data_IF_553665604258
#
_entry.id   IF_553665604258
#
_cell.length_a   1.000
_cell.length_b   1.000
_cell.length_c   1.000
_cell.angle_alpha   90.00
_cell.angle_beta   90.00
_cell.angle_gamma   90.00
#
_symmetry.space_group_name_H-M   'P 1'
#
loop_
_entity.id
_entity.type
_entity.pdbx_description
1 polymer ?
#
# COMPACT_ATOMS: atom_id res chain seq x y z
N UNK A 1 -1.48 -48.74 -60.91
CA UNK A 1 -2.31 -48.81 -60.34
C UNK A 1 -1.45 -47.45 -59.07
N UNK A 2 -2.22 -46.02 -59.43
CA UNK A 2 -2.23 -44.69 -58.11
C UNK A 2 -0.62 -44.41 -57.48
N UNK A 3 0.28 -43.24 -58.20
CA UNK A 3 0.71 -42.24 -57.90
C UNK A 3 0.62 -42.02 -56.21
N UNK A 4 1.31 -41.68 -55.69
CA UNK A 4 2.19 -40.37 -55.23
C UNK A 4 3.62 -40.31 -54.98
N UNK A 5 4.63 -40.41 -55.21
CA UNK A 5 6.09 -39.52 -54.17
C UNK A 5 5.91 -37.96 -54.22
N UNK A 6 6.40 -37.84 -52.53
CA UNK A 6 6.76 -36.53 -52.06
C UNK A 6 7.57 -37.11 -50.86
N UNK A 7 8.97 -36.72 -51.10
CA UNK A 7 9.52 -35.26 -51.20
C UNK A 7 10.20 -35.10 -49.50
N UNK A 8 11.06 -34.83 -48.65
CA UNK A 8 11.44 -34.63 -47.79
C UNK A 8 11.51 -33.16 -47.19
N UNK A 9 11.52 -33.24 -46.02
CA UNK A 9 11.52 -32.13 -45.44
C UNK A 9 12.54 -32.12 -43.52
N UNK A 10 13.53 -31.72 -43.90
CA UNK A 10 14.29 -30.97 -42.91
C UNK A 10 13.78 -30.26 -42.07
N UNK A 11 13.44 -30.31 -40.56
CA UNK A 11 12.56 -29.93 -39.53
C UNK A 11 13.34 -28.49 -39.87
N UNK A 12 12.54 -27.26 -40.28
CA UNK A 12 12.49 -25.92 -39.89
C UNK A 12 12.64 -26.17 -38.41
N UNK A 13 13.43 -25.34 -38.18
CA UNK A 13 13.96 -24.11 -37.10
C UNK A 13 12.60 -23.43 -37.19
N UNK A 14 12.03 -23.38 -35.83
CA UNK A 14 10.99 -22.42 -35.51
C UNK A 14 11.74 -21.34 -35.07
N UNK A 15 11.18 -19.96 -36.20
CA UNK A 15 11.53 -19.10 -36.10
C UNK A 15 10.57 -18.28 -34.61
N UNK A 16 11.15 -17.93 -34.20
CA UNK A 16 10.74 -17.09 -32.89
C UNK A 16 9.70 -16.07 -33.49
N UNK A 17 8.12 -15.51 -33.28
CA UNK A 17 7.73 -14.96 -33.97
C UNK A 17 8.38 -13.53 -32.91
N UNK A 18 8.14 -12.73 -34.07
CA UNK A 18 8.71 -11.08 -33.96
C UNK A 18 7.91 -10.90 -33.13
N UNK A 19 7.50 -10.07 -32.04
CA UNK A 19 7.07 -9.40 -30.76
C UNK A 19 6.87 -7.84 -31.82
N UNK A 20 5.62 -8.28 -32.17
CA UNK A 20 4.53 -7.60 -32.51
C UNK A 20 4.47 -6.08 -31.65
N UNK A 21 5.47 -5.03 -31.87
CA UNK A 21 5.28 -3.83 -30.63
C UNK A 21 3.59 -3.40 -30.58
N UNK A 22 3.00 -3.16 -29.87
CA UNK A 22 1.62 -3.09 -29.81
C UNK A 22 1.41 -1.27 -30.04
N UNK A 23 1.31 -1.49 -30.91
CA UNK A 23 0.99 0.20 -31.51
C UNK A 23 -0.41 0.65 -30.77
N UNK A 24 0.21 2.02 -29.99
CA UNK A 24 -0.15 2.79 -29.09
C UNK A 24 -1.16 3.83 -29.69
N UNK A 25 -2.18 3.47 -30.53
CA UNK A 25 -3.04 4.75 -30.25
C UNK A 25 -4.13 4.97 -29.64
N UNK A 26 -4.02 6.00 -28.89
CA UNK A 26 -4.59 6.35 -28.30
C UNK A 26 -4.08 7.70 -27.02
N UNK A 27 -4.60 9.12 -27.55
CA UNK A 27 -4.58 10.26 -26.76
C UNK A 27 -4.19 9.85 -25.41
N UNK A 28 -2.41 10.60 -24.96
CA UNK A 28 -1.99 10.58 -23.91
C UNK A 28 -2.60 11.74 -23.27
N UNK A 29 -3.70 11.86 -22.56
CA UNK A 29 -4.40 12.70 -21.73
C UNK A 29 -2.97 12.89 -20.78
N UNK A 30 -2.98 14.32 -20.79
CA UNK A 30 -1.78 15.34 -20.36
C UNK A 30 -2.52 14.86 -18.62
N UNK A 31 -1.36 14.13 -17.97
CA UNK A 31 -1.52 13.85 -16.20
C UNK A 31 -1.77 15.41 -15.69
N UNK A 32 -2.69 15.57 -15.25
CA UNK A 32 -1.79 16.99 -14.46
C UNK A 32 -1.06 17.17 -13.29
N UNK A 33 -0.72 18.34 -13.10
CA UNK A 33 0.48 17.91 -12.14
C UNK A 33 0.62 17.21 -10.76
N UNK A 34 -1.13 17.67 -10.10
CA UNK A 34 -1.70 17.16 -9.31
C UNK A 34 -1.37 14.87 -9.22
N UNK A 35 -2.39 14.87 -10.51
CA UNK A 35 -2.04 13.20 -10.43
C UNK A 35 -0.34 12.73 -10.51
N UNK A 36 0.67 13.37 -11.44
CA UNK A 36 1.74 12.93 -11.55
C UNK A 36 2.72 12.92 -9.85
N UNK A 37 2.28 14.02 -9.33
CA UNK A 37 2.26 13.99 -7.49
C UNK A 37 1.94 12.73 -7.03
N UNK A 38 1.11 12.21 -7.01
CA UNK A 38 0.31 11.33 -6.72
C UNK A 38 0.54 10.33 -6.79
N UNK A 39 1.03 10.15 -7.86
CA UNK A 39 1.57 8.76 -8.51
C UNK A 39 3.41 8.37 -8.52
N UNK A 40 3.94 10.07 -8.17
CA UNK A 40 5.01 9.78 -7.19
C UNK A 40 5.03 9.48 -5.79
N UNK A 41 4.20 9.77 -4.58
CA UNK A 41 4.32 9.73 -3.68
C UNK A 41 3.50 8.38 -3.32
N UNK A 42 2.79 7.61 -4.49
CA UNK A 42 2.47 6.03 -4.24
C UNK A 42 4.02 5.76 -4.38
N UNK A 43 4.81 5.69 -5.70
CA UNK A 43 6.16 5.08 -5.77
C UNK A 43 7.09 5.02 -4.77
N UNK A 44 7.52 6.39 -3.79
CA UNK A 44 8.22 6.35 -2.90
C UNK A 44 7.69 5.38 -1.74
N UNK A 45 6.58 5.72 -1.53
CA UNK A 45 5.72 4.44 -0.57
C UNK A 45 6.08 2.62 -0.76
N UNK A 46 6.18 2.54 -2.23
CA UNK A 46 6.35 1.26 -2.68
C UNK A 46 7.68 0.74 -2.19
N UNK A 47 8.67 1.64 -2.85
CA UNK A 47 9.81 1.59 -2.53
C UNK A 47 10.42 1.40 -1.18
N UNK A 48 9.99 2.47 -0.03
CA UNK A 48 9.41 1.94 1.50
C UNK A 48 9.44 1.02 1.72
N UNK A 49 7.82 0.33 1.81
CA UNK A 49 7.36 -0.84 2.03
C UNK A 49 8.30 -1.68 1.27
N UNK A 50 8.85 -1.87 0.32
CA UNK A 50 9.67 -3.00 -0.18
C UNK A 50 11.01 -3.06 0.44
N UNK A 51 11.88 -1.81 1.05
CA UNK A 51 12.98 -2.34 1.96
C UNK A 51 12.72 -2.33 3.31
N UNK A 52 11.16 -1.92 3.95
CA UNK A 52 11.00 -2.76 5.31
C UNK A 52 10.64 -3.88 5.24
N UNK A 53 9.92 -4.43 4.25
CA UNK A 53 9.81 -5.89 3.94
C UNK A 53 11.07 -6.72 3.91
N UNK A 54 11.92 -6.30 2.89
CA UNK A 54 13.53 -6.48 2.91
C UNK A 54 14.24 -6.69 4.05
N UNK A 55 14.44 -5.65 5.10
CA UNK A 55 14.81 -5.55 5.98
C UNK A 55 14.07 -6.60 6.97
N UNK A 56 12.89 -6.50 6.92
CA UNK A 56 12.30 -7.74 7.66
C UNK A 56 12.68 -9.06 7.87
N UNK A 57 12.82 -9.47 6.57
CA UNK A 57 13.12 -10.62 5.72
C UNK A 57 15.02 -11.25 5.98
N UNK A 58 15.67 -9.94 5.89
CA UNK A 58 17.42 -10.10 6.10
C UNK A 58 17.61 -10.49 7.32
N UNK A 59 16.85 -9.62 8.27
CA UNK A 59 16.78 -9.99 9.69
C UNK A 59 16.21 -11.26 10.42
N UNK A 60 15.30 -11.96 9.25
CA UNK A 60 14.91 -13.31 9.49
C UNK A 60 16.18 -14.67 9.76
N UNK A 61 16.62 -13.95 8.19
CA UNK A 61 17.66 -14.93 7.59
C UNK A 61 19.00 -15.03 8.08
N UNK A 62 19.54 -13.82 8.22
CA UNK A 62 20.66 -13.67 9.28
C UNK A 62 20.77 -14.22 10.49
N UNK A 63 19.75 -14.36 10.95
CA UNK A 63 19.63 -14.78 12.90
C UNK A 63 19.23 -16.25 12.46
N UNK A 64 18.81 -16.80 11.45
CA UNK A 64 18.92 -17.96 10.77
C UNK A 64 19.97 -18.88 10.10
N UNK A 65 21.58 -17.89 9.56
CA UNK A 65 22.47 -18.57 9.43
C UNK A 65 23.63 -18.84 10.52
N UNK A 66 23.45 -17.69 11.23
CA UNK A 66 24.42 -17.60 12.65
C UNK A 66 24.50 -18.55 13.68
N UNK A 67 23.40 -19.84 13.54
CA UNK A 67 22.46 -20.96 14.14
C UNK A 67 23.22 -22.31 14.19
N UNK A 68 24.56 -22.30 13.63
CA UNK A 68 24.82 -23.84 13.56
C UNK A 68 25.26 -24.25 14.83
N UNK A 69 25.22 -23.47 15.77
CA UNK A 69 25.87 -24.00 17.47
C UNK A 69 24.32 -23.79 18.58
N UNK A 70 23.67 -22.73 17.95
CA UNK A 70 22.52 -22.36 18.69
C UNK A 70 20.80 -23.19 18.07
N UNK A 71 20.78 -24.67 17.27
CA UNK A 71 20.35 -25.13 16.69
C UNK A 71 19.18 -25.69 17.74
N UNK A 72 19.60 -25.98 19.08
CA UNK A 72 18.75 -26.64 20.09
C UNK A 72 17.95 -25.58 20.85
N UNK A 73 18.04 -24.31 20.86
CA UNK A 73 17.53 -23.05 21.66
C UNK A 73 16.90 -22.37 21.24
N UNK A 74 16.42 -22.12 19.79
CA UNK A 74 16.41 -21.22 19.10
C UNK A 74 14.24 -20.80 18.76
N UNK A 75 13.69 -22.01 19.22
CA UNK A 75 12.69 -22.34 19.45
C UNK A 75 11.66 -21.72 20.35
N UNK A 76 12.77 -21.28 21.42
CA UNK A 76 12.09 -21.25 23.00
C UNK A 76 13.08 -19.98 23.82
N UNK A 77 12.42 -19.27 24.33
CA UNK A 77 13.39 -18.44 24.86
C UNK A 77 14.36 -19.24 26.06
N UNK A 78 15.73 -18.76 26.46
CA UNK A 78 16.23 -19.27 27.05
C UNK A 78 15.48 -19.14 28.72
N UNK A 79 15.76 -19.50 29.80
CA UNK A 79 14.94 -20.14 31.19
C UNK A 79 15.03 -18.60 31.41
N UNK A 80 15.94 -17.50 31.71
CA UNK A 80 16.11 -15.99 32.04
C UNK A 80 14.92 -14.90 31.00
N UNK A 81 15.54 -15.72 30.11
CA UNK A 81 14.38 -14.60 28.90
C UNK A 81 13.17 -15.08 28.86
N UNK A 82 12.98 -16.31 29.28
CA UNK A 82 11.62 -16.42 29.37
C UNK A 82 10.57 -16.13 30.61
N UNK A 83 11.43 -16.23 31.42
CA UNK A 83 10.74 -15.45 32.61
C UNK A 83 10.22 -13.85 32.48
N UNK A 84 11.45 -13.29 32.38
CA UNK A 84 11.33 -11.62 31.43
C UNK A 84 10.08 -11.53 30.91
N UNK A 85 10.06 -12.36 29.84
CA UNK A 85 9.14 -11.99 28.53
C UNK A 85 7.82 -12.19 29.26
N UNK A 86 7.47 -13.38 29.98
CA UNK A 86 6.04 -14.08 30.70
C UNK A 86 6.13 -12.06 31.77
N UNK A 87 6.94 -11.93 32.95
CA UNK A 87 6.47 -10.91 33.32
C UNK A 87 6.12 -9.46 32.57
N UNK A 88 6.49 -9.44 31.24
CA UNK A 88 6.23 -8.26 30.51
C UNK A 88 5.38 -8.77 29.76
N UNK A 89 4.75 -9.92 29.33
CA UNK A 89 3.88 -10.00 28.17
C UNK A 89 2.46 -9.73 28.50
N UNK A 90 1.89 -9.12 29.38
CA UNK A 90 0.76 -8.27 29.61
C UNK A 90 0.96 -7.25 29.08
N UNK A 91 2.39 -6.61 29.47
CA UNK A 91 2.48 -4.81 28.79
C UNK A 91 2.75 -4.81 27.40
N UNK A 92 3.61 -5.73 27.01
CA UNK A 92 3.86 -5.91 25.34
C UNK A 92 2.15 -6.00 25.00
N UNK A 93 1.87 -6.92 24.70
CA UNK A 93 0.38 -7.01 24.32
C UNK A 93 -0.63 -5.84 24.42
N UNK A 94 -0.46 -5.04 25.49
CA UNK A 94 -1.31 -3.89 25.79
C UNK A 94 -1.07 -2.54 24.58
N UNK A 95 1.02 -2.85 25.11
CA UNK A 95 1.52 -1.70 23.99
C UNK A 95 1.44 -1.83 22.37
N UNK A 96 1.29 -3.31 22.19
CA UNK A 96 0.95 -3.75 20.83
C UNK A 96 -0.53 -3.29 20.36
N UNK A 97 -1.81 -3.60 21.38
CA UNK A 97 -2.74 -3.09 21.14
C UNK A 97 -3.25 -1.58 21.22
N UNK A 98 -2.00 -1.03 21.99
CA UNK A 98 -2.40 0.45 21.99
C UNK A 98 -1.60 1.31 20.67
N UNK A 99 -0.78 0.83 19.88
CA UNK A 99 -0.07 1.29 18.44
C UNK A 99 -1.31 0.60 17.42
N UNK A 100 -1.50 -0.30 17.65
CA UNK A 100 -2.91 -0.12 16.53
C UNK A 100 -3.76 0.42 17.14
N UNK A 101 -4.52 0.17 18.14
CA UNK A 101 -5.38 1.67 18.33
C UNK A 101 -5.23 2.97 17.73
N UNK A 102 -3.99 3.16 18.42
CA UNK A 102 -3.32 4.52 17.44
C UNK A 102 -3.56 4.83 16.13
N UNK A 103 -2.99 4.01 15.24
CA UNK A 103 -2.81 3.78 13.72
C UNK A 103 -4.55 3.68 13.24
N UNK A 104 -5.33 2.88 13.93
CA UNK A 104 -6.74 2.80 13.79
C UNK A 104 -7.31 4.40 13.94
N UNK A 105 -7.54 5.50 14.76
CA UNK A 105 -7.57 6.71 15.39
C UNK A 105 -7.06 7.37 14.20
N UNK A 106 -5.55 7.40 13.66
CA UNK A 106 -5.08 8.22 12.87
C UNK A 106 -5.51 7.94 11.56
N UNK A 107 -6.06 6.79 10.67
CA UNK A 107 -6.95 6.31 9.99
C UNK A 107 -8.30 6.75 9.98
N UNK A 108 -9.41 7.26 11.32
CA UNK A 108 -10.61 7.27 11.12
C UNK A 108 -10.79 9.28 10.90
N UNK A 109 -9.35 9.84 11.77
CA UNK A 109 -9.23 11.26 11.62
C UNK A 109 -9.42 11.40 9.78
N UNK A 110 -7.99 10.84 9.39
CA UNK A 110 -8.19 11.29 7.64
C UNK A 110 -9.29 10.92 6.95
N UNK A 111 -9.43 9.65 7.37
CA UNK A 111 -11.17 9.46 6.49
C UNK A 111 -11.99 10.54 6.43
N UNK A 112 -12.48 11.13 8.08
CA UNK A 112 -13.47 11.92 8.00
C UNK A 112 -13.10 13.10 7.32
N UNK A 113 -11.96 13.32 7.25
CA UNK A 113 -11.43 14.82 6.45
C UNK A 113 -11.50 14.55 4.90
N UNK A 114 -10.93 13.25 4.27
CA UNK A 114 -11.64 12.89 3.20
C UNK A 114 -13.17 13.08 2.86
N UNK A 115 -13.70 12.25 3.49
CA UNK A 115 -15.60 12.54 3.01
C UNK A 115 -15.74 14.02 3.48
N UNK A 116 -15.69 14.81 3.91
CA UNK A 116 -15.63 16.40 4.11
C UNK A 116 -15.14 16.74 3.14
N UNK A 117 -13.92 16.30 2.48
CA UNK A 117 -13.74 16.96 1.23
C UNK A 117 -14.11 16.88 -0.16
N UNK A 118 -14.84 15.46 0.06
CA UNK A 118 -15.40 14.85 -1.18
C UNK A 118 -16.96 15.56 -1.21
N UNK A 119 -17.63 16.07 -0.02
CA UNK A 119 -18.76 15.96 0.26
C UNK A 119 -18.93 18.02 -0.62
N UNK A 120 -17.68 18.75 0.70
CA UNK A 120 -17.24 19.86 -0.12
C UNK A 120 -17.19 19.78 -1.81
N UNK A 121 -16.07 19.06 -2.13
CA UNK A 121 -15.96 19.46 -3.53
C UNK A 121 -17.84 19.71 -4.42
N UNK A 122 -18.66 18.51 -4.41
CA UNK A 122 -19.54 17.94 -5.06
C UNK A 122 -20.52 19.69 -4.68
N UNK A 123 -20.41 20.04 -3.50
CA UNK A 123 -21.20 21.45 -2.91
C UNK A 123 -20.90 22.44 -3.98
N UNK A 124 -19.93 22.56 -3.64
CA UNK A 124 -19.14 23.75 -4.31
C UNK A 124 -19.18 24.62 -5.53
N UNK A 125 -19.59 24.14 -6.55
CA UNK A 125 -18.96 23.99 -8.04
C UNK A 125 -17.89 24.28 -8.59
N UNK A 126 -16.95 23.70 -7.82
CA UNK A 126 -15.71 23.55 -8.24
C UNK A 126 -15.25 22.56 -9.80
N UNK A 127 -14.44 22.99 -10.16
CA UNK A 127 -13.48 22.64 -11.09
C UNK A 127 -12.40 21.85 -11.14
N UNK A 128 -12.61 20.38 -10.55
CA UNK A 128 -10.75 20.00 -10.49
C UNK A 128 -10.62 19.01 -11.99
N UNK A 129 -9.75 19.61 -12.93
CA UNK A 129 -9.07 18.21 -13.67
C UNK A 129 -8.63 17.16 -13.25
N UNK A 130 -9.15 16.15 -13.81
CA UNK A 130 -9.23 14.52 -13.52
C UNK A 130 -9.69 14.41 -12.20
N UNK A 131 -10.37 14.93 -11.71
CA UNK A 131 -10.65 14.80 -10.63
C UNK A 131 -11.05 13.39 -9.92
N UNK A 132 -11.92 12.50 -11.23
CA UNK A 132 -12.55 11.13 -10.66
C UNK A 132 -11.30 10.40 -10.82
N UNK A 133 -10.15 10.46 -11.17
CA UNK A 133 -8.72 9.53 -11.06
C UNK A 133 -8.23 9.84 -9.78
N UNK A 134 -7.88 11.37 -9.38
CA UNK A 134 -7.68 11.63 -8.24
C UNK A 134 -8.55 10.93 -7.15
N UNK A 135 -9.83 11.00 -7.15
CA UNK A 135 -10.56 10.28 -6.08
C UNK A 135 -10.46 8.56 -6.06
N UNK A 136 -10.14 8.32 -7.48
CA UNK A 136 -10.10 6.74 -7.65
C UNK A 136 -8.85 6.39 -6.82
N UNK A 137 -7.79 6.99 -6.88
CA UNK A 137 -6.56 6.58 -6.17
C UNK A 137 -6.14 7.16 -5.27
N UNK A 138 -6.80 7.74 -4.44
CA UNK A 138 -6.75 7.97 -2.97
C UNK A 138 -8.00 7.16 -2.40
N UNK A 139 -9.32 6.71 -3.26
CA UNK A 139 -9.67 5.39 -2.36
C UNK A 139 -9.18 4.24 -2.55
N UNK A 140 -8.12 3.71 -2.83
CA UNK A 140 -6.80 2.78 -3.34
C UNK A 140 -6.24 3.16 -2.08
N UNK A 141 -5.35 4.08 -1.92
CA UNK A 141 -4.98 4.52 -0.83
C UNK A 141 -5.34 4.30 0.44
N UNK A 142 -6.83 4.56 0.64
CA UNK A 142 -7.63 4.64 1.70
C UNK A 142 -7.91 2.96 2.01
N UNK A 143 -8.43 2.12 1.07
CA UNK A 143 -8.16 0.81 1.50
C UNK A 143 -6.74 -0.16 1.63
N UNK A 144 -5.50 0.20 1.12
CA UNK A 144 -4.62 -0.16 1.40
C UNK A 144 -3.57 0.28 3.03
N UNK A 145 -3.91 1.87 3.55
CA UNK A 145 -3.90 1.92 4.66
C UNK A 145 -4.87 1.42 5.83
N UNK A 146 -6.62 0.89 5.31
CA UNK A 146 -7.03 0.40 6.29
C UNK A 146 -6.54 -1.44 6.25
N UNK A 147 -6.30 -1.98 5.08
CA UNK A 147 -5.63 -3.07 5.23
C UNK A 147 -4.84 -3.70 5.80
N UNK A 148 -3.43 -2.59 6.31
CA UNK A 148 -2.24 -2.61 6.82
C UNK A 148 -2.66 -2.30 8.34
N UNK A 149 -3.91 -1.61 8.90
CA UNK A 149 -4.12 -1.39 9.86
C UNK A 149 -4.95 -2.65 10.86
N UNK A 150 -5.55 -3.27 9.78
CA UNK A 150 -6.12 -4.69 10.05
C UNK A 150 -5.62 -5.58 10.31
N UNK A 151 -4.40 -5.49 9.61
CA UNK A 151 -3.59 -6.60 9.72
C UNK A 151 -2.43 -6.69 11.32
N UNK A 152 -2.14 -5.19 11.34
CA UNK A 152 -1.35 -4.63 12.63
C UNK A 152 -2.07 -4.96 13.84
N UNK A 153 -3.52 -5.03 14.00
CA UNK A 153 -4.56 -5.39 14.58
C UNK A 153 -4.80 -7.05 15.05
N UNK A 154 -4.62 -7.78 14.32
CA UNK A 154 -4.80 -9.24 14.18
C UNK A 154 -3.13 -9.89 14.78
N UNK A 155 -2.29 -8.79 14.45
CA UNK A 155 -1.15 -9.62 15.44
C UNK A 155 -0.89 -9.19 16.91
N UNK A 156 -1.58 -9.02 17.24
CA UNK A 156 -1.78 -8.51 18.68
C UNK A 156 -1.88 -10.19 19.79
N UNK A 157 -1.55 -11.44 19.48
CA UNK A 157 -1.82 -12.51 20.19
C UNK A 157 -0.22 -12.49 20.00
N UNK A 158 0.61 -11.99 21.27
CA UNK A 158 1.95 -12.31 21.39
C UNK A 158 1.75 -13.25 22.45
N UNK A 159 2.65 -14.19 22.75
CA UNK A 159 3.40 -15.22 23.50
C UNK A 159 4.39 -15.75 24.08
N UNK A 160 4.83 -15.44 25.04
CA UNK A 160 5.73 -16.10 25.41
C UNK A 160 6.89 -16.87 24.86
N UNK A 161 5.60 -18.34 25.28
CA UNK A 161 5.86 -19.67 24.84
C UNK A 161 5.23 -19.74 23.71
N UNK A 162 5.00 -18.77 22.76
CA UNK A 162 4.86 -19.31 21.40
C UNK A 162 6.27 -20.53 20.62
N UNK A 163 6.16 -20.66 19.34
CA UNK A 163 7.17 -21.20 19.00
C UNK A 163 8.28 -20.52 18.03
N UNK A 164 7.90 -18.73 18.27
CA UNK A 164 8.96 -18.27 17.89
C UNK A 164 8.41 -16.52 17.99
N UNK A 165 8.49 -16.10 19.55
CA UNK A 165 8.05 -14.99 20.14
C UNK A 165 8.78 -13.85 19.40
N UNK A 166 10.21 -13.85 19.17
CA UNK A 166 10.90 -12.46 18.80
C UNK A 166 10.50 -12.52 17.23
N UNK A 167 10.32 -13.71 16.26
CA UNK A 167 9.51 -13.69 14.91
C UNK A 167 8.44 -12.53 15.08
N UNK A 168 7.64 -13.11 16.22
CA UNK A 168 5.98 -12.23 16.11
C UNK A 168 6.44 -11.15 16.07
N UNK A 169 6.89 -10.58 16.93
CA UNK A 169 7.61 -8.86 17.61
C UNK A 169 8.21 -8.32 16.24
N UNK A 170 9.28 -9.43 15.61
CA UNK A 170 9.84 -8.53 14.55
C UNK A 170 8.65 -8.17 13.40
N UNK A 171 7.87 -9.07 13.20
CA UNK A 171 6.59 -9.04 12.06
C UNK A 171 5.90 -7.83 12.57
N UNK A 172 5.78 -7.94 13.93
CA UNK A 172 4.20 -6.18 14.41
C UNK A 172 4.85 -5.47 14.08
N UNK A 173 6.32 -5.28 14.20
CA UNK A 173 7.39 -3.92 13.94
C UNK A 173 7.35 -3.49 12.46
N UNK A 174 7.41 -4.34 11.71
CA UNK A 174 7.65 -4.26 10.43
C UNK A 174 6.05 -3.87 9.28
N UNK A 175 5.03 -4.48 10.05
CA UNK A 175 3.58 -4.48 9.48
C UNK A 175 3.02 -3.02 10.49
N UNK A 176 3.75 -2.58 11.92
CA UNK A 176 3.44 -1.25 12.06
C UNK A 176 3.89 0.07 10.93
N UNK A 177 5.39 -0.18 10.70
CA UNK A 177 6.31 0.76 10.12
C UNK A 177 5.58 0.57 8.39
N UNK A 178 4.72 -0.46 7.93
CA UNK A 178 4.49 0.02 6.74
C UNK A 178 2.70 0.60 7.17
N UNK A 179 2.14 0.21 7.79
CA UNK A 179 0.75 0.39 8.43
C UNK A 179 0.81 2.54 8.49
N UNK A 180 2.21 2.55 9.10
CA UNK A 180 3.14 4.16 9.13
C UNK A 180 3.00 4.47 7.96
N UNK A 181 3.60 3.90 6.84
CA UNK A 181 4.23 4.77 5.53
C UNK A 181 2.49 4.65 4.65
N UNK A 182 1.86 3.95 5.00
CA UNK A 182 0.44 3.75 3.86
C UNK A 182 -0.76 5.03 4.68
N UNK A 183 -0.58 5.32 5.87
CA UNK A 183 -1.47 5.90 6.60
C UNK A 183 -0.86 7.07 5.94
N UNK A 184 0.25 7.49 5.92
CA UNK A 184 1.42 9.01 5.15
C UNK A 184 1.25 9.13 4.14
N UNK A 185 1.14 8.16 3.32
CA UNK A 185 0.55 8.04 1.89
C UNK A 185 -1.27 8.30 1.10
N UNK A 186 -2.02 8.27 2.26
CA UNK A 186 -2.74 8.18 2.28
C UNK A 186 -3.48 10.08 2.42
N UNK A 187 -2.99 10.05 3.44
CA UNK A 187 -2.79 11.82 3.84
C UNK A 187 -2.35 12.94 3.14
N UNK A 188 -1.34 12.30 2.72
CA UNK A 188 -0.38 13.23 1.46
C UNK A 188 -1.15 13.34 0.59
N UNK A 189 -1.30 12.50 -0.20
CA UNK A 189 -2.81 12.70 -1.28
C UNK A 189 -3.69 13.32 -1.08
N UNK A 190 -4.47 13.31 0.02
CA UNK A 190 -5.37 13.97 0.29
C UNK A 190 -4.91 15.55 0.69
N UNK A 191 -4.20 15.64 0.83
CA UNK A 191 -3.26 17.38 1.38
C UNK A 191 -3.58 17.73 -0.43
N UNK A 192 -2.64 17.01 -1.17
CA UNK A 192 -2.72 17.02 -2.83
C UNK A 192 -4.02 17.35 -3.58
N UNK A 193 -5.07 17.04 -2.84
CA UNK A 193 -6.61 17.27 -3.47
C UNK A 193 -7.21 18.15 -3.00
N UNK A 194 -7.16 18.24 -1.75
CA UNK A 194 -7.44 19.56 -0.84
C UNK A 194 -6.85 21.03 -1.45
N UNK A 195 -5.28 20.82 -2.01
CA UNK A 195 -4.47 22.25 -2.40
C UNK A 195 -5.16 21.89 -4.36
N UNK A 196 -5.66 21.19 -4.71
CA UNK A 196 -6.31 21.27 -6.53
C UNK A 196 -7.89 21.76 -6.37
N UNK A 197 -8.75 21.50 -4.98
CA UNK A 197 -9.47 22.10 -4.65
C UNK A 197 -9.55 23.31 -4.44
N UNK A 198 -8.79 23.64 -3.80
CA UNK A 198 -8.63 25.27 -3.37
C UNK A 198 -7.95 26.33 -4.13
N UNK A 199 -6.95 25.45 -5.23
CA UNK A 199 -6.50 26.43 -6.28
C UNK A 199 -7.21 26.28 -7.49
N UNK A 200 -8.35 25.41 -8.05
CA UNK A 200 -9.52 25.06 -8.71
C UNK A 200 -10.55 26.23 -9.09
N UNK A 201 -10.85 26.30 -10.26
CA UNK A 201 -11.94 27.64 -10.55
C UNK A 201 -13.33 27.12 -9.98
N UNK A 202 -13.73 28.30 -9.25
CA UNK A 202 -15.45 28.03 -9.49
C UNK A 202 -16.48 28.13 -10.77
N UNK A 203 -17.03 27.23 -11.07
CA UNK A 203 -17.84 27.33 -12.68
C UNK A 203 -18.60 28.43 -12.36
N UNK A 204 -18.75 29.47 -13.54
CA UNK A 204 -19.47 30.63 -13.73
C UNK A 204 -20.63 30.49 -13.39
N UNK A 205 -21.62 30.56 -12.55
CA UNK A 205 -22.71 31.00 -12.17
C UNK A 205 -23.48 31.40 -13.85
N UNK A 206 -24.47 30.46 -15.00
CA UNK A 206 -24.98 31.34 -15.31
C UNK A 206 -26.24 32.25 -14.49
N UNK A 207 -25.51 33.51 -14.78
CA UNK A 207 -26.58 34.54 -13.96
C UNK A 207 -27.94 33.97 -14.94
N UNK A 208 -29.08 33.65 -15.16
CA UNK A 208 -29.84 33.51 -16.03
C UNK A 208 -30.70 35.11 -16.01
N UNK A 209 -30.12 35.87 -16.75
CA UNK A 209 -31.18 36.61 -17.46
C UNK A 209 -31.78 37.21 -17.71
N UNK A 210 -33.23 36.71 -17.13
CA UNK A 210 -34.10 37.67 -17.53
C UNK A 210 -34.57 38.41 -18.42
N UNK A 211 -33.90 38.54 -19.51
CA UNK A 211 -34.61 39.45 -20.32
C UNK A 211 -36.22 38.95 -20.89
N UNK A 212 -36.82 39.45 -19.64
CA UNK A 212 -38.49 39.75 -20.09
C UNK A 212 -38.75 41.30 -20.66
N UNK A 213 -38.48 41.18 -21.81
CA UNK A 213 -39.16 41.96 -22.97
C UNK A 213 -41.10 42.61 -22.72
#
# INVERSE_FOLDING_TARGET
>A
MLCVSAVGARQPILDQPKESDPVYDGISVAKTDVQTKLESITYDAEQKVRTITQRGSEQTVNQETDSTTHRKNDLKLGKDALTKCLNYEKQLRITMQSIADRQQQRFDKISTVYDKVASFYVQSGRIVENYKDIAKLLTQQRAAAQATITLLGQSQEFACTAAAPHQRLADFRTQQATAVVQLTVYRDSLKELIKAIQSSDTTPQQEERDDKN
#
